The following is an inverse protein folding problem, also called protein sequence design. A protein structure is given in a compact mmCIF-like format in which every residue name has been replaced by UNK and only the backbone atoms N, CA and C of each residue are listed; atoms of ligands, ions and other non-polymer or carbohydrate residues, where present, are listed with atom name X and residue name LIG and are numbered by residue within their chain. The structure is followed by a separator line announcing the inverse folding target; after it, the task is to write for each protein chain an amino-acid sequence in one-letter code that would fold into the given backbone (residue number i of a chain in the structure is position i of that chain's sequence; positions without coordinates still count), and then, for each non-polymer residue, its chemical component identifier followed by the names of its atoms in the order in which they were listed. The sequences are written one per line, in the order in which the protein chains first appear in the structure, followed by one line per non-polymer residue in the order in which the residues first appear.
data_IF_900861990846
#
_entry.id   IF_900861990846
#
_cell.length_a   1.000
_cell.length_b   1.000
_cell.length_c   1.000
_cell.angle_alpha   90.00
_cell.angle_beta   90.00
_cell.angle_gamma   90.00
#
_symmetry.space_group_name_H-M   'P 1'
#
loop_
_entity.id
_entity.type
_entity.pdbx_description
1 polymer ?
#
# COMPACT_ATOMS: atom_id res chain seq x y z
N UNK A 1 4.20 -26.87 5.62
CA UNK A 1 4.11 -25.62 4.48
C UNK A 1 2.73 -25.06 4.01
N UNK A 2 2.38 -23.46 3.93
CA UNK A 2 1.35 -23.06 3.45
C UNK A 2 0.88 -23.55 2.21
N UNK A 3 -0.77 -24.01 2.32
CA UNK A 3 -0.83 -24.35 0.83
C UNK A 3 -1.54 -23.00 0.00
N UNK A 4 -0.69 -22.30 -0.91
CA UNK A 4 -1.69 -21.12 -1.49
C UNK A 4 -2.53 -20.73 -1.88
N UNK A 5 -3.05 -22.21 -2.70
CA UNK A 5 -4.35 -22.54 -3.55
C UNK A 5 -5.48 -22.42 -2.33
N UNK A 6 -5.20 -23.11 -1.35
CA UNK A 6 -6.35 -23.35 -0.04
C UNK A 6 -6.19 -22.06 0.38
N UNK A 7 -5.38 -21.21 0.66
CA UNK A 7 -5.26 -19.73 0.74
C UNK A 7 -6.04 -18.97 -0.10
N UNK A 8 -5.80 -19.13 -1.37
CA UNK A 8 -6.83 -18.02 -2.38
C UNK A 8 -8.59 -18.39 -2.42
N UNK A 9 -8.57 -19.94 -1.83
CA UNK A 9 -10.03 -20.48 -2.00
C UNK A 9 -10.61 -19.69 -1.00
N UNK A 10 -10.19 -19.90 0.41
CA UNK A 10 -10.50 -18.74 1.47
C UNK A 10 -10.75 -17.60 1.38
N UNK A 11 -9.71 -17.07 0.86
CA UNK A 11 -10.04 -15.50 0.76
C UNK A 11 -11.36 -15.52 -0.01
N UNK A 12 -11.20 -16.42 -1.35
CA UNK A 12 -12.71 -16.20 -2.24
C UNK A 12 -13.99 -16.60 -1.58
N UNK A 13 -13.59 -17.82 -0.43
CA UNK A 13 -15.02 -17.66 0.30
C UNK A 13 -15.38 -16.69 0.94
N UNK A 14 -14.11 -16.06 1.66
CA UNK A 14 -14.42 -14.62 2.93
C UNK A 14 -15.18 -13.57 2.09
N UNK A 15 -14.41 -12.88 0.96
CA UNK A 15 -14.60 -12.20 0.46
C UNK A 15 -16.28 -12.63 -0.74
N UNK A 16 -16.56 -13.56 -0.67
CA UNK A 16 -18.18 -13.79 -1.17
C UNK A 16 -19.29 -13.07 -0.19
N UNK A 17 -18.92 -13.03 1.26
CA UNK A 17 -20.18 -12.16 1.93
C UNK A 17 -20.10 -11.19 1.89
N UNK A 18 -19.30 -10.36 0.90
CA UNK A 18 -19.50 -8.63 0.75
C UNK A 18 -19.84 -8.37 -0.27
N UNK A 19 -20.43 -7.04 -0.85
CA UNK A 19 -20.87 -6.61 -2.08
C UNK A 19 -20.06 -6.40 -3.28
N UNK A 20 -19.69 -7.71 -3.82
CA UNK A 20 -19.05 -7.53 -5.17
C UNK A 20 -19.24 -6.35 -6.12
N UNK A 21 -20.21 -6.35 -5.98
CA UNK A 21 -20.79 -5.24 -7.11
C UNK A 21 -20.48 -4.14 -6.47
N UNK A 22 -20.33 -3.65 -5.19
CA UNK A 22 -19.49 -2.31 -4.67
C UNK A 22 -18.45 -1.90 -4.80
N UNK A 23 -18.28 -1.14 -6.02
CA UNK A 23 -16.63 -0.34 -6.80
C UNK A 23 -15.54 -0.29 -5.14
N UNK A 24 -15.99 -0.03 -4.25
CA UNK A 24 -14.95 -0.20 -3.03
C UNK A 24 -14.29 -1.78 -2.73
N UNK A 25 -15.23 -2.85 -2.47
CA UNK A 25 -14.78 -4.08 -2.51
C UNK A 25 -14.64 -4.46 -3.72
N UNK A 26 -14.57 -4.43 -4.95
CA UNK A 26 -13.98 -4.55 -5.76
C UNK A 26 -13.09 -4.28 -6.27
N UNK A 27 -12.53 -3.46 -6.22
CA UNK A 27 -11.09 -2.35 -6.09
C UNK A 27 -10.23 -2.95 -5.24
N UNK A 28 -10.53 -3.04 -3.90
CA UNK A 28 -9.67 -4.13 -2.85
C UNK A 28 -9.68 -5.67 -2.73
N UNK A 29 -10.55 -6.37 -3.72
CA UNK A 29 -10.00 -7.63 -4.00
C UNK A 29 -9.20 -7.78 -4.78
N UNK A 30 -9.26 -7.18 -6.23
CA UNK A 30 -8.21 -6.74 -6.88
C UNK A 30 -6.84 -6.24 -6.60
N UNK A 31 -7.08 -5.65 -5.38
CA UNK A 31 -5.68 -4.64 -5.02
C UNK A 31 -4.95 -5.51 -4.05
N UNK A 32 -5.35 -6.95 -3.42
CA UNK A 32 -5.06 -7.72 -2.63
C UNK A 32 -4.68 -8.70 -3.40
N UNK A 33 -5.34 -9.00 -4.66
CA UNK A 33 -4.43 -10.21 -5.16
C UNK A 33 -3.41 -9.69 -6.21
N UNK A 34 -3.02 -8.51 -6.63
CA UNK A 34 -1.46 -7.71 -7.31
C UNK A 34 -0.39 -8.06 -6.28
N UNK A 35 -1.29 -7.31 -5.05
CA UNK A 35 -0.60 -7.17 -3.26
C UNK A 35 0.39 -8.56 -3.33
N UNK A 36 -0.71 -9.37 -3.28
CA UNK A 36 -0.09 -11.41 -3.17
C UNK A 36 1.01 -11.44 -4.47
N UNK A 37 0.46 -11.50 -5.71
CA UNK A 37 1.90 -11.43 -6.51
C UNK A 37 2.50 -10.95 -6.46
N UNK A 38 2.60 -9.18 -5.91
CA UNK A 38 3.98 -8.69 -6.05
C UNK A 38 5.00 -8.98 -4.79
N UNK A 39 4.39 -9.40 -3.69
CA UNK A 39 5.30 -9.96 -2.32
C UNK A 39 5.97 -11.05 -2.52
N UNK A 40 5.13 -12.18 -3.70
CA UNK A 40 5.97 -13.27 -3.91
C UNK A 40 6.43 -12.85 -4.80
N UNK A 41 7.32 -11.84 -5.93
CA UNK A 41 7.83 -11.16 -7.03
C UNK A 41 9.33 -10.77 -6.22
N UNK A 42 8.87 -9.95 -4.96
CA UNK A 42 9.91 -9.47 -4.29
C UNK A 42 10.40 -10.70 -3.71
N UNK A 43 9.71 -11.41 -2.81
CA UNK A 43 10.63 -12.44 -2.40
C UNK A 43 11.15 -13.36 -3.36
N UNK A 44 10.87 -13.77 -4.73
CA UNK A 44 11.51 -14.55 -5.75
C UNK A 44 13.47 -13.73 -5.64
N UNK A 45 13.15 -12.12 -5.97
CA UNK A 45 14.20 -11.69 -6.30
C UNK A 45 15.05 -11.34 -5.51
N UNK A 46 14.84 -11.37 -3.99
CA UNK A 46 15.09 -11.88 -2.88
C UNK A 46 16.09 -13.26 -2.46
N UNK A 47 16.00 -14.07 -3.90
CA UNK A 47 16.53 -15.26 -3.65
C UNK A 47 15.91 -16.29 -2.39
N UNK A 48 14.77 -15.92 -2.04
CA UNK A 48 13.73 -16.43 -0.51
C UNK A 48 13.99 -17.67 -1.40
N UNK A 49 13.71 -18.99 -0.45
CA UNK A 49 12.81 -20.17 -0.50
C UNK A 49 11.61 -20.16 -1.16
N UNK A 50 10.77 -21.81 -1.55
CA UNK A 50 9.78 -21.59 -1.79
C UNK A 50 8.26 -21.31 -0.81
N UNK A 51 9.11 -22.14 0.33
CA UNK A 51 8.06 -21.69 1.65
C UNK A 51 8.06 -20.58 2.08
N UNK A 52 8.90 -19.48 2.08
CA UNK A 52 9.33 -18.17 2.54
C UNK A 52 8.64 -17.44 1.09
N UNK A 53 8.59 -17.84 0.01
CA UNK A 53 7.91 -17.00 -1.17
C UNK A 53 6.36 -17.28 -1.00
N UNK A 54 5.99 -18.56 -0.82
CA UNK A 54 4.26 -18.67 -0.75
C UNK A 54 3.74 -17.80 1.03
N UNK A 55 5.07 -17.74 1.88
CA UNK A 55 4.33 -17.30 3.27
C UNK A 55 4.43 -15.58 3.02
N UNK A 56 5.06 -14.86 1.87
CA UNK A 56 5.01 -13.50 1.06
C UNK A 56 3.83 -13.39 0.68
N UNK A 57 3.37 -14.46 -0.40
CA UNK A 57 2.21 -14.13 -1.05
C UNK A 57 1.11 -14.21 -0.04
N UNK A 58 1.29 -15.44 0.73
CA UNK A 58 -0.11 -15.35 1.81
C UNK A 58 -0.35 -14.08 2.60
N UNK A 59 1.24 -13.63 3.36
CA UNK A 59 0.88 -12.10 3.96
C UNK A 59 0.15 -11.00 3.07
N UNK A 60 0.49 -11.09 1.17
CA UNK A 60 -0.09 -10.12 0.86
C UNK A 60 -2.05 -10.10 1.18
N UNK A 61 -1.98 -11.17 0.92
CA UNK A 61 -3.82 -11.89 1.15
C UNK A 61 -4.29 -11.74 2.15
N UNK A 62 -3.65 -11.71 3.30
CA UNK A 62 -4.36 -10.94 4.48
C UNK A 62 -3.84 -9.53 4.68
N UNK A 63 -3.13 -8.68 4.43
CA UNK A 63 -2.51 -7.35 4.58
C UNK A 63 -4.04 -6.67 4.59
N UNK A 64 -4.52 -6.70 4.29
CA UNK A 64 -6.12 -5.68 3.92
C UNK A 64 -7.01 -6.23 4.43
N UNK A 65 -7.37 -7.73 4.78
CA UNK A 65 -8.69 -7.98 5.25
C UNK A 65 -9.47 -7.85 5.96
N UNK A 66 -8.88 -6.47 7.04
CA UNK A 66 -9.76 -5.83 7.74
C UNK A 66 -10.73 -4.52 7.22
N UNK A 67 -10.09 -3.98 5.39
CA UNK A 67 -11.06 -3.91 4.82
C UNK A 67 -12.16 -4.06 4.21
N UNK A 68 -12.60 -5.04 4.32
CA UNK A 68 -13.78 -5.20 3.87
C UNK A 68 -14.99 -4.89 4.96
N UNK A 69 -14.22 -5.76 6.57
CA UNK A 69 -15.65 -5.31 7.31
C UNK A 69 -15.37 -3.62 7.87
N UNK A 70 -14.24 -3.06 7.71
CA UNK A 70 -14.19 -1.59 7.65
C UNK A 70 -15.41 -0.58 6.48
N UNK A 71 -15.31 -1.01 5.02
CA UNK A 71 -16.30 -0.33 4.68
C UNK A 71 -17.67 -0.80 4.77
N UNK A 72 -18.11 -2.28 5.43
CA UNK A 72 -19.22 -2.54 5.69
C UNK A 72 -19.62 -2.21 6.51
N UNK A 73 -18.78 -1.38 7.98
CA UNK A 73 -19.49 -1.00 9.18
C UNK A 73 -19.42 0.63 8.56
N UNK A 74 -18.52 1.15 7.84
CA UNK A 74 -18.59 2.56 8.41
C UNK A 74 -18.45 3.32 6.64
N UNK A 75 -18.80 2.77 5.46
CA UNK A 75 -18.55 2.73 4.25
C UNK A 75 -17.18 3.87 3.50
N UNK A 76 -16.53 3.91 4.59
CA UNK A 76 -14.54 4.26 3.99
C UNK A 76 -13.99 3.39 4.18
N UNK A 77 -12.35 3.61 3.44
CA UNK A 77 -11.70 3.52 3.59
C UNK A 77 -10.37 3.91 4.64
N UNK A 78 -10.85 5.43 4.87
CA UNK A 78 -10.37 6.23 5.99
C UNK A 78 -10.01 6.03 7.53
N UNK A 79 -8.67 5.38 7.66
CA UNK A 79 -8.77 4.60 9.41
C UNK A 79 -9.02 5.81 10.14
N UNK A 80 -8.53 7.31 9.62
CA UNK A 80 -8.78 8.37 10.77
C UNK A 80 -10.63 8.48 11.14
N UNK A 81 -11.37 8.34 10.14
CA UNK A 81 -12.45 8.55 10.52
C UNK A 81 -13.31 7.25 10.70
N UNK A 82 -12.88 6.15 10.85
CA UNK A 82 -13.20 4.75 11.54
C UNK A 82 -12.62 3.88 12.34
N UNK A 83 -11.71 2.31 11.64
CA UNK A 83 -11.14 1.91 12.87
C UNK A 83 -10.15 2.12 12.19
N UNK A 84 -8.56 1.59 12.48
CA UNK A 84 -7.15 1.21 12.03
C UNK A 84 -7.55 -0.34 11.39
N UNK A 85 -8.00 -0.24 10.01
CA UNK A 85 -7.74 -1.71 9.26
C UNK A 85 -7.00 -2.58 9.43
N UNK A 86 -5.89 -2.44 9.72
CA UNK A 86 -4.47 -3.38 9.60
C UNK A 86 -4.71 -4.36 11.50
N UNK A 87 -5.31 -3.21 12.17
CA UNK A 87 -5.83 -3.97 13.53
C UNK A 87 -7.27 -5.10 13.52
N UNK A 88 -7.94 -4.10 12.60
CA UNK A 88 -9.49 -5.05 12.72
C UNK A 88 -8.86 -6.38 12.02
N UNK A 89 -8.03 -6.27 10.72
CA UNK A 89 -7.41 -7.63 9.85
C UNK A 89 -6.95 -8.29 10.84
N UNK A 90 -6.08 -7.90 11.81
CA UNK A 90 -5.52 -9.27 12.80
C UNK A 90 -6.74 -9.50 13.69
N UNK A 91 -7.32 -8.73 14.42
CA UNK A 91 -8.53 -9.06 15.05
C UNK A 91 -9.65 -10.21 14.46
N UNK A 92 -9.45 -9.99 13.06
CA UNK A 92 -10.45 -10.94 12.58
C UNK A 92 -9.78 -12.41 12.17
N UNK A 93 -8.78 -12.10 11.59
CA UNK A 93 -7.92 -13.36 11.56
C UNK A 93 -7.14 -14.16 12.83
N UNK A 94 -7.09 -13.73 13.96
CA UNK A 94 -6.63 -14.27 14.56
C UNK A 94 -7.42 -14.58 16.23
N UNK A 95 -8.06 -12.99 16.43
CA UNK A 95 -9.08 -13.36 18.09
C UNK A 95 -10.52 -14.01 17.30
N UNK A 96 -10.91 -13.41 15.96
CA UNK A 96 -12.66 -14.23 15.33
C UNK A 96 -11.63 -15.59 14.82
N UNK A 97 -10.80 -16.21 14.62
CA UNK A 97 -10.52 -17.59 14.64
C UNK A 97 -10.62 -17.87 12.84
N UNK A 98 -10.88 -16.91 12.22
CA UNK A 98 -10.48 -17.23 10.84
C UNK A 98 -8.97 -17.21 9.76
N UNK A 99 -8.28 -17.35 10.96
CA UNK A 99 -6.72 -18.15 10.41
C UNK A 99 -7.05 -19.71 10.07
N UNK A 100 -7.88 -19.96 10.70
CA UNK A 100 -7.83 -21.49 11.27
C UNK A 100 -8.35 -22.26 9.68
N UNK A 101 -9.55 -21.42 8.80
CA UNK A 101 -9.77 -21.97 7.38
C UNK A 101 -8.72 -22.18 6.71
N UNK A 102 -7.60 -21.24 6.99
CA UNK A 102 -6.43 -21.23 5.97
C UNK A 102 -5.65 -22.14 6.17
N UNK A 103 -5.77 -22.86 7.15
CA UNK A 103 -4.71 -23.86 7.48
C UNK A 103 -3.23 -23.59 7.80
N UNK A 104 -2.95 -22.68 8.69
CA UNK A 104 -1.61 -21.65 8.71
C UNK A 104 -1.22 -22.29 10.04
N UNK A 105 0.03 -23.23 9.97
CA UNK A 105 1.07 -23.30 10.47
C UNK A 105 1.68 -22.52 11.85
N UNK A 106 1.36 -22.87 12.99
CA UNK A 106 1.75 -21.79 14.36
C UNK A 106 2.93 -20.80 13.73
N UNK A 107 3.95 -21.45 13.98
CA UNK A 107 5.21 -21.11 13.54
C UNK A 107 5.54 -19.54 12.47
N UNK A 108 4.19 -19.72 11.43
CA UNK A 108 3.80 -18.28 10.61
C UNK A 108 3.43 -17.31 11.16
N UNK A 109 1.98 -17.64 12.11
CA UNK A 109 1.19 -16.84 12.66
C UNK A 109 1.43 -15.45 13.19
N UNK A 110 2.45 -15.93 14.15
CA UNK A 110 3.24 -14.44 14.88
C UNK A 110 3.83 -13.00 14.00
N UNK A 111 4.68 -13.96 12.21
CA UNK A 111 5.30 -13.62 11.06
C UNK A 111 3.91 -12.61 10.27
N UNK A 112 2.89 -13.28 10.25
CA UNK A 112 2.10 -12.54 9.55
C UNK A 112 1.27 -11.77 10.46
N UNK A 113 1.07 -11.62 11.61
CA UNK A 113 0.32 -10.72 12.27
C UNK A 113 1.37 -9.93 12.87
N UNK A 114 2.67 -9.60 12.55
CA UNK A 114 3.65 -8.81 12.97
C UNK A 114 3.73 -7.81 10.95
N UNK A 115 3.88 -8.51 10.09
CA UNK A 115 3.48 -7.91 8.91
C UNK A 115 2.48 -7.27 8.68
N UNK A 116 0.78 -8.41 9.22
CA UNK A 116 -0.41 -6.67 9.10
C UNK A 116 -0.13 -5.73 9.69
N UNK A 117 -0.09 -5.52 10.87
CA UNK A 117 0.10 -4.14 11.92
C UNK A 117 1.26 -3.68 11.65
N UNK A 118 2.50 -4.01 10.68
CA UNK A 118 3.28 -2.75 10.45
C UNK A 118 2.72 -2.38 9.32
N UNK A 119 2.43 -2.69 8.12
CA UNK A 119 2.22 -2.32 6.75
C UNK A 119 1.88 -0.94 6.42
N UNK A 120 0.88 -0.35 7.50
CA UNK A 120 0.10 0.39 7.60
C UNK A 120 0.40 1.81 8.28
N UNK A 121 1.74 1.68 8.79
CA UNK A 121 2.45 2.36 10.36
C UNK A 121 3.33 3.66 9.52
N UNK A 122 3.87 4.21 10.13
CA UNK A 122 5.03 5.28 9.37
C UNK A 122 6.41 4.31 9.82
N UNK A 123 6.51 3.95 10.89
CA UNK A 123 7.67 2.81 10.85
C UNK A 123 7.34 1.41 10.92
N UNK A 124 8.20 0.17 10.34
CA UNK A 124 7.80 -0.62 11.15
C UNK A 124 8.45 -0.71 12.52
N UNK A 125 8.19 -1.55 13.66
CA UNK A 125 8.02 -1.11 15.52
C UNK A 125 9.40 -1.99 15.36
N UNK A 126 10.41 -1.62 16.52
CA UNK A 126 11.23 -2.44 16.69
C UNK A 126 11.62 -3.23 17.67
N UNK A 127 12.76 -3.95 17.63
CA UNK A 127 12.67 -5.29 18.36
C UNK A 127 11.70 -6.59 17.68
N UNK A 128 11.86 -6.87 16.50
CA UNK A 128 10.95 -7.87 15.36
C UNK A 128 12.55 -9.00 15.12
N UNK A 129 12.33 -10.15 15.07
CA UNK A 129 13.35 -10.63 14.59
C UNK A 129 13.72 -10.71 12.68
N UNK A 130 14.80 -10.51 12.63
CA UNK A 130 15.22 -10.53 10.85
C UNK A 130 14.33 -11.05 9.73
N UNK A 131 13.33 -12.22 10.21
CA UNK A 131 12.52 -12.63 9.70
C UNK A 131 11.10 -11.95 9.68
N UNK A 132 10.68 -11.81 10.60
CA UNK A 132 9.25 -10.72 10.93
C UNK A 132 9.88 -8.95 10.26
N UNK A 133 10.63 -8.68 10.67
CA UNK A 133 10.80 -7.74 9.26
C UNK A 133 11.01 -7.44 8.17
N UNK A 134 11.82 -8.83 8.02
CA UNK A 134 12.08 -8.76 6.30
C UNK A 134 10.42 -8.93 5.33
N UNK A 135 9.41 -9.39 6.29
CA UNK A 135 8.05 -9.46 5.41
C UNK A 135 7.61 -8.53 6.13
N UNK A 136 7.52 -7.88 6.70
CA UNK A 136 6.78 -6.21 7.52
C UNK A 136 7.84 -5.60 6.14
N UNK A 137 8.99 -5.60 5.56
CA UNK A 137 9.42 -4.83 4.53
C UNK A 137 8.75 -5.15 2.99
N UNK A 138 8.31 -6.85 2.63
CA UNK A 138 8.01 -6.94 1.08
C UNK A 138 6.71 -6.39 1.34
N UNK A 139 5.63 -6.90 2.46
CA UNK A 139 4.35 -6.61 2.50
C UNK A 139 4.19 -4.95 2.16
N UNK A 140 5.26 -4.30 2.69
CA UNK A 140 5.18 -2.55 2.80
C UNK A 140 5.44 -1.96 0.82
N UNK A 141 5.97 -2.60 0.45
CA UNK A 141 6.94 -2.65 -0.84
C UNK A 141 5.96 -3.22 -1.79
N UNK A 142 5.62 -4.13 -1.70
CA UNK A 142 4.12 -4.75 -2.46
C UNK A 142 2.98 -3.99 -2.24
N UNK A 143 2.47 -3.36 -1.49
CA UNK A 143 1.45 -2.39 -1.17
C UNK A 143 1.79 -1.20 -2.07
N UNK A 144 2.65 -0.25 -1.77
CA UNK A 144 2.69 0.87 -1.90
C UNK A 144 2.80 0.51 -3.88
N UNK A 145 3.59 -0.30 -4.23
CA UNK A 145 3.71 -0.28 -5.58
C UNK A 145 2.31 -1.03 -6.69
N UNK A 146 1.36 -1.44 -6.04
CA UNK A 146 0.08 -1.67 -6.46
C UNK A 146 -0.79 -0.43 -6.31
N UNK A 147 -0.50 0.72 -5.34
CA UNK A 147 -0.83 1.92 -4.68
C UNK A 147 -0.78 2.76 -6.04
N UNK A 148 0.82 2.65 -6.76
CA UNK A 148 1.11 3.08 -7.84
C UNK A 148 0.21 2.92 -8.35
N UNK A 149 -0.13 1.65 -9.20
CA UNK A 149 -0.46 0.90 -10.22
C UNK A 149 -2.10 1.13 -10.66
N UNK A 150 -2.93 1.35 -9.19
CA UNK A 150 -4.32 1.88 -9.11
C UNK A 150 -4.65 3.24 -9.20
N UNK A 151 -3.87 4.34 -8.84
CA UNK A 151 -3.59 5.77 -9.19
C UNK A 151 -3.71 5.73 -11.02
N UNK A 152 -2.68 4.85 -11.15
CA UNK A 152 -2.38 5.24 -12.81
C UNK A 152 -2.75 4.52 -13.72
N UNK A 153 -4.06 3.72 -13.11
CA UNK A 153 -4.71 2.77 -13.86
C UNK A 153 -6.60 2.94 -13.93
N UNK A 154 -6.62 3.21 -12.59
CA UNK A 154 -8.27 3.08 -11.98
C UNK A 154 -8.77 4.64 -12.44
N UNK A 155 -9.80 5.26 -12.42
CA UNK A 155 -10.42 6.63 -12.06
C UNK A 155 -9.91 7.23 -11.29
N UNK A 156 -9.21 8.45 -11.28
CA UNK A 156 -8.43 8.96 -10.22
C UNK A 156 -9.46 9.32 -9.20
N UNK A 157 -10.28 10.08 -9.48
CA UNK A 157 -11.83 10.22 -8.59
C UNK A 157 -12.08 8.71 -7.66
N UNK A 158 -12.09 8.03 -8.23
CA UNK A 158 -12.25 6.48 -7.27
C UNK A 158 -11.05 5.82 -6.70
N UNK A 159 -9.63 6.24 -7.17
CA UNK A 159 -8.78 6.08 -6.36
C UNK A 159 -8.29 7.02 -5.23
N UNK A 160 -8.73 8.20 -5.61
CA UNK A 160 -8.63 9.30 -4.20
C UNK A 160 -9.75 9.30 -3.23
N UNK A 161 -11.14 8.62 -3.58
CA UNK A 161 -12.32 8.74 -3.07
C UNK A 161 -12.58 10.73 -3.00
N UNK A 162 -12.48 11.55 -3.94
CA UNK A 162 -12.87 12.80 -3.67
C UNK A 162 -12.93 13.19 -5.17
N UNK A 163 -14.18 14.38 -5.37
CA UNK A 163 -14.47 14.70 -6.23
C UNK A 163 -13.59 16.13 -6.82
N UNK A 164 -13.31 17.01 -5.67
CA UNK A 164 -13.24 18.24 -5.95
C UNK A 164 -11.42 18.28 -5.72
N UNK A 165 -10.74 19.37 -6.95
CA UNK A 165 -9.61 19.38 -7.33
C UNK A 165 -9.14 20.98 -7.61
N UNK A 166 -10.27 21.52 -7.20
CA UNK A 166 -9.64 23.22 -7.08
C UNK A 166 -9.11 23.82 -6.51
N UNK A 167 -7.62 23.22 -5.64
CA UNK A 167 -6.71 23.92 -4.61
C UNK A 167 -5.82 24.76 -5.47
N UNK A 168 -5.89 25.71 -4.50
CA UNK A 168 -4.39 26.86 -4.82
C UNK A 168 -3.31 26.32 -4.75
N UNK A 169 -2.23 25.56 -3.93
CA UNK A 169 -1.41 24.78 -4.05
C UNK A 169 -1.24 23.63 -3.02
N UNK A 170 -0.07 22.71 -3.14
CA UNK A 170 0.31 22.23 -2.17
C UNK A 170 0.92 23.12 -1.15
N UNK A 171 0.55 22.47 0.09
CA UNK A 171 1.03 23.68 1.14
C UNK A 171 2.50 23.73 1.57
N UNK A 172 3.08 24.78 1.77
CA UNK A 172 4.40 24.66 2.23
C UNK A 172 5.02 23.83 3.57
N UNK A 173 4.22 23.44 4.02
CA UNK A 173 5.15 22.31 5.13
C UNK A 173 4.83 21.41 4.83
N UNK A 174 3.96 20.84 3.63
CA UNK A 174 3.95 19.57 3.29
C UNK A 174 5.39 19.34 2.18
N UNK A 175 5.50 20.65 1.06
CA UNK A 175 6.77 20.81 0.83
C UNK A 175 7.87 20.69 1.00
N UNK A 176 8.19 21.08 2.24
CA UNK A 176 8.83 21.42 3.26
C UNK A 176 9.45 19.86 3.74
N UNK A 177 8.45 18.89 4.69
CA UNK A 177 8.97 17.99 4.95
C UNK A 177 9.08 16.86 3.81
N UNK A 178 8.40 17.10 2.68
CA UNK A 178 8.72 16.02 1.72
C UNK A 178 10.60 16.24 1.35
N UNK A 179 10.70 17.36 1.18
CA UNK A 179 12.34 18.06 0.49
C UNK A 179 13.35 17.60 1.60
N UNK A 180 12.83 18.09 2.93
CA UNK A 180 13.82 17.74 4.06
C UNK A 180 14.16 16.14 4.78
N UNK A 181 12.67 15.86 4.90
CA UNK A 181 12.75 14.69 5.76
C UNK A 181 12.20 13.13 4.82
N UNK A 182 11.93 13.39 3.33
CA UNK A 182 11.63 12.58 2.23
C UNK A 182 10.27 11.63 2.82
N UNK A 183 9.47 12.09 3.37
CA UNK A 183 8.44 11.83 3.90
C UNK A 183 6.89 12.96 4.21
N UNK A 184 5.90 12.75 4.02
CA UNK A 184 5.00 13.47 4.62
C UNK A 184 4.07 12.98 5.78
N UNK A 185 3.64 14.19 7.03
CA UNK A 185 2.82 13.55 7.87
C UNK A 185 1.34 13.77 7.53
N UNK A 186 1.00 12.62 7.69
CA UNK A 186 -1.02 12.69 7.48
C UNK A 186 -1.56 13.97 7.87
N UNK A 187 -1.21 13.98 9.23
CA UNK A 187 -1.50 14.83 10.54
C UNK A 187 -1.59 16.67 9.85
N UNK A 188 -0.57 16.48 9.34
CA UNK A 188 0.01 18.00 8.77
C UNK A 188 -1.19 18.28 7.04
N UNK A 189 -1.83 17.25 6.97
CA UNK A 189 -2.72 17.28 5.45
C UNK A 189 -3.81 18.28 5.83
N UNK A 190 -3.84 19.23 5.10
CA UNK A 190 -4.91 20.41 4.76
C UNK A 190 -6.12 20.49 4.15
N UNK A 191 -5.48 19.76 2.42
CA UNK A 191 -6.94 20.03 1.37
C UNK A 191 -5.86 18.73 0.55
N UNK A 192 -6.78 18.66 -0.97
CA UNK A 192 -6.84 17.97 -1.56
C UNK A 192 -5.48 17.83 -2.52
N UNK A 193 -4.63 18.39 -2.43
CA UNK A 193 -3.29 18.62 -2.97
C UNK A 193 -2.19 18.67 -2.23
N UNK A 194 -2.33 18.85 -0.97
CA UNK A 194 -1.52 18.12 -0.20
C UNK A 194 -1.89 16.33 0.26
N UNK A 195 -2.84 15.80 -0.02
CA UNK A 195 -3.42 14.34 -0.44
C UNK A 195 -2.55 13.64 -1.13
N UNK A 196 -2.43 14.52 -2.50
CA UNK A 196 -1.88 14.00 -4.33
C UNK A 196 -0.29 14.05 -3.41
N UNK A 197 0.24 14.85 -2.43
CA UNK A 197 1.54 14.72 -2.59
C UNK A 197 2.59 13.55 -2.40
N UNK A 198 1.63 12.79 -1.22
CA UNK A 198 1.72 11.35 -0.25
C UNK A 198 2.19 10.16 -0.97
N UNK A 199 1.66 10.13 -2.25
CA UNK A 199 2.34 8.78 -3.32
C UNK A 199 3.31 9.01 -3.59
N UNK A 200 3.90 10.55 -3.83
CA UNK A 200 5.31 10.85 -4.20
C UNK A 200 6.52 10.34 -2.56
N UNK A 201 5.83 10.60 -1.72
CA UNK A 201 6.71 10.40 -0.35
C UNK A 201 7.08 8.53 -0.32
N UNK A 202 6.12 7.91 -0.80
CA UNK A 202 5.98 6.61 -0.44
C UNK A 202 7.80 5.52 -1.54
N UNK A 203 7.90 6.45 -2.48
CA UNK A 203 9.23 6.06 -2.92
C UNK A 203 10.39 5.95 -1.92
N UNK A 204 10.39 6.99 -0.63
CA UNK A 204 11.43 6.79 0.14
C UNK A 204 11.41 5.97 1.27
N UNK A 205 10.31 5.28 0.74
CA UNK A 205 9.99 4.52 2.11
C UNK A 205 9.59 3.16 1.69
N UNK A 206 10.68 2.68 0.32
CA UNK A 206 10.76 1.34 -0.46
C UNK A 206 12.40 0.37 -0.08
N UNK A 207 12.37 -0.80 0.30
CA UNK A 207 13.06 -1.44 0.77
C UNK A 207 14.31 -1.66 -0.29
N UNK A 208 13.32 -2.67 -0.92
CA UNK A 208 14.18 -3.53 -2.17
C UNK A 208 14.60 -2.69 -3.28
N UNK A 209 15.88 -3.09 -3.84
CA UNK A 209 16.21 -2.27 -5.47
C UNK A 209 15.29 -3.06 -6.59
N UNK A 210 14.24 -4.24 -6.12
CA UNK A 210 13.00 -4.80 -7.02
C UNK A 210 12.17 -3.49 -7.21
N UNK A 211 11.65 -2.97 -6.26
CA UNK A 211 10.14 -2.24 -5.96
C UNK A 211 10.70 -0.73 -7.04
N UNK A 212 12.19 -0.34 -6.50
CA UNK A 212 12.68 1.32 -7.64
C UNK A 212 12.63 0.52 -9.01
N UNK A 213 13.09 -0.73 -8.90
CA UNK A 213 13.01 -0.49 -10.96
C UNK A 213 11.22 -1.10 -11.30
N UNK A 214 10.77 -1.71 -10.33
CA UNK A 214 9.28 -1.88 -10.34
C UNK A 214 8.20 -0.79 -10.99
N UNK A 215 8.77 0.38 -10.26
CA UNK A 215 8.07 2.01 -10.54
C UNK A 215 8.67 2.34 -11.55
N UNK A 216 10.21 2.15 -12.38
CA UNK A 216 11.07 2.90 -13.21
C UNK A 216 10.48 2.13 -14.34
N UNK A 217 10.20 1.41 -14.34
CA UNK A 217 10.27 0.29 -15.60
C UNK A 217 8.65 0.66 -16.31
N UNK A 218 8.10 0.52 -15.01
CA UNK A 218 6.64 1.41 -15.60
C UNK A 218 5.82 2.31 -15.92
N UNK A 219 7.08 3.63 -15.20
CA UNK A 219 7.29 4.72 -15.50
C UNK A 219 5.89 5.48 -14.21
N UNK A 220 5.77 4.82 -13.19
CA UNK A 220 4.29 5.35 -12.51
C UNK A 220 4.48 6.18 -11.90
N UNK A 221 5.78 7.15 -11.40
CA UNK A 221 6.03 8.23 -11.08
C UNK A 221 5.92 9.37 -11.87
N UNK A 222 6.01 9.64 -13.18
CA UNK A 222 5.92 10.22 -14.13
C UNK A 222 4.07 10.17 -15.20
N UNK A 223 4.21 8.78 -15.10
CA UNK A 223 2.38 8.92 -15.28
C UNK A 223 1.27 9.80 -13.87
N UNK A 224 1.90 9.36 -12.96
CA UNK A 224 0.94 10.09 -11.59
C UNK A 224 1.14 11.62 -11.80
N UNK A 225 2.15 12.05 -12.19
CA UNK A 225 2.48 13.12 -11.98
C UNK A 225 1.62 14.25 -12.93
N UNK A 226 1.79 13.30 -14.37
CA UNK A 226 0.77 14.24 -15.30
C UNK A 226 -0.47 13.77 -14.98
N UNK A 227 -1.01 12.93 -14.50
CA UNK A 227 -2.64 12.68 -13.69
C UNK A 227 -2.49 13.38 -13.25
N UNK A 228 -2.00 13.84 -12.09
CA UNK A 228 -2.42 15.81 -11.20
C UNK A 228 -2.29 16.82 -11.77
N UNK A 229 -1.55 16.76 -12.63
CA UNK A 229 -0.93 18.28 -13.87
C UNK A 229 -2.06 18.19 -14.45
N UNK A 230 -2.98 16.87 -14.99
CA UNK A 230 -4.27 16.84 -15.62
C UNK A 230 -5.46 16.94 -14.78
N UNK A 231 -5.16 16.95 -13.85
CA UNK A 231 -6.75 16.72 -12.89
C UNK A 231 -7.20 18.25 -12.12
N UNK A 232 -5.82 18.74 -11.55
CA UNK A 232 -5.86 20.15 -10.87
C UNK A 232 -5.71 21.04 -12.12
N UNK A 233 -6.20 22.50 -11.60
CA UNK A 233 -6.52 23.66 -12.35
C UNK A 233 -5.34 24.26 -11.73
N UNK A 234 -4.88 24.71 -11.07
CA UNK A 234 -3.55 25.43 -10.39
C UNK A 234 -2.32 25.05 -11.13
N UNK A 235 -1.74 26.26 -11.54
CA UNK A 235 -0.41 26.40 -12.54
C UNK A 235 0.56 25.79 -11.11
N UNK A 236 0.13 26.46 -9.92
CA UNK A 236 1.02 26.52 -8.62
C UNK A 236 1.16 24.75 -8.23
N UNK A 237 0.05 24.48 -8.82
CA UNK A 237 0.03 22.71 -7.99
C UNK A 237 0.98 21.97 -8.91
N UNK A 238 0.83 22.59 -10.63
CA UNK A 238 1.24 21.53 -11.11
C UNK A 238 3.07 22.27 -11.26
N UNK A 239 3.46 23.15 -11.05
CA UNK A 239 4.83 23.20 -10.77
C UNK A 239 5.46 23.03 -9.38
N UNK A 240 4.62 22.56 -8.66
CA UNK A 240 5.45 22.01 -6.70
C UNK A 240 4.89 20.12 -7.60
N UNK A 241 4.00 19.90 -7.96
CA UNK A 241 4.03 18.23 -8.64
C UNK A 241 5.21 18.01 -9.29
N UNK A 242 5.84 19.07 -10.46
CA UNK A 242 6.90 18.68 -11.07
C UNK A 242 8.05 18.95 -10.09
N UNK A 243 8.12 19.07 -8.98
CA UNK A 243 9.43 19.77 -8.22
C UNK A 243 9.24 18.64 -7.57
N UNK A 244 8.48 18.28 -6.91
CA UNK A 244 8.39 16.48 -6.53
C UNK A 244 8.84 15.53 -6.94
N UNK A 245 8.58 15.73 -7.84
CA UNK A 245 9.02 14.55 -9.24
C UNK A 245 10.50 14.54 -9.48
N UNK A 246 11.05 15.94 -9.49
CA UNK A 246 12.29 16.11 -10.00
C UNK A 246 13.26 15.77 -8.75
N UNK A 247 12.66 15.84 -7.43
CA UNK A 247 13.53 15.42 -6.19
C UNK A 247 13.97 14.11 -6.30
N UNK A 248 12.76 13.15 -6.59
CA UNK A 248 13.05 11.49 -6.20
C UNK A 248 13.78 11.16 -7.72
N UNK A 249 13.18 12.20 -8.80
CA UNK A 249 14.64 11.52 -9.99
C UNK A 249 15.91 12.22 -10.12
N UNK A 250 15.95 12.70 -8.76
CA UNK A 250 17.50 13.13 -8.97
C UNK A 250 17.71 12.34 -8.01
N UNK A 251 17.25 12.13 -6.63
CA UNK A 251 17.82 11.04 -5.82
C UNK A 251 18.11 9.29 -6.74
N UNK A 252 17.44 9.03 -6.96
CA UNK A 252 17.45 7.86 -7.84
C UNK A 252 18.85 8.05 -8.70
N UNK A 253 19.21 8.98 -9.38
CA UNK A 253 20.30 9.71 -9.82
C UNK A 253 21.52 9.01 -9.61
N UNK A 254 21.29 9.70 -8.08
CA UNK A 254 22.65 9.03 -7.19
C UNK A 254 22.94 8.15 -6.84
N UNK A 255 22.01 7.01 -6.57
CA UNK A 255 21.99 6.01 -5.89
C UNK A 255 21.53 5.14 -7.07
N UNK A 256 21.37 4.63 -8.07
CA UNK A 256 20.99 3.88 -9.05
C UNK A 256 21.77 4.18 -10.33
N UNK A 257 22.31 5.00 -10.81
CA UNK A 257 22.71 5.41 -12.56
C UNK A 257 24.18 5.56 -11.81
#
# INVERSE_FOLDING_TARGET
MINIEKVKREFDMYVSNFDKKQGRIKLKIEHIERVAKISALIAKDLNLNEEQTILAETIGFFHDIGRFKQVEMYDTFSDKDSVNHAKLGTQILFDENLIEKFDIEDKYREIIKKAILNHNKDRIEEGLTKEENLFCKIIRDADKLDIFYVICNYDFENAFWYKDFECESISEKIMNEFKSEHKINYKDIKNNADEISVPFAYVYDLYFNFSLKYLKERQYLTKYANLVCKKFTSEKVHEQTMELLKCILVSFHQTYF
#
